data_IF_794166916472
#
_entry.id   IF_794166916472
#
_cell.length_a   1.000
_cell.length_b   1.000
_cell.length_c   1.000
_cell.angle_alpha   90.00
_cell.angle_beta   90.00
_cell.angle_gamma   90.00
#
_symmetry.space_group_name_H-M   'P 1'
#
loop_
_entity.id
_entity.type
_entity.pdbx_description
1 polymer ?
#
# COMPACT_ATOMS: atom_id res chain seq x y z
N UNK A 1 1.58 4.72 33.35
CA UNK A 1 -0.31 4.98 32.58
C UNK A 1 0.06 6.51 32.12
N UNK A 2 -0.91 6.76 30.91
CA UNK A 2 -0.75 8.56 30.78
C UNK A 2 0.26 8.36 29.81
N UNK A 3 0.85 7.61 29.09
CA UNK A 3 1.72 8.40 28.06
C UNK A 3 1.21 8.22 26.51
N UNK A 4 0.18 8.08 26.36
CA UNK A 4 -1.09 7.35 25.51
C UNK A 4 -2.05 8.45 24.32
N UNK A 5 -1.96 9.42 25.19
CA UNK A 5 -3.21 10.54 24.85
C UNK A 5 -2.60 11.24 23.81
N UNK A 6 -1.99 12.14 23.38
CA UNK A 6 -1.30 13.15 23.26
C UNK A 6 -0.79 12.58 21.78
N UNK A 7 -0.30 11.42 21.62
CA UNK A 7 0.05 10.79 19.97
C UNK A 7 -0.90 10.23 19.75
N UNK A 8 -1.37 8.93 20.59
CA UNK A 8 -3.22 9.24 20.12
C UNK A 8 -3.77 9.68 19.09
N UNK A 9 -4.41 11.53 19.97
CA UNK A 9 -4.50 12.37 19.16
C UNK A 9 -4.28 12.97 17.98
N UNK A 10 -2.86 13.25 18.01
CA UNK A 10 -2.16 13.43 16.40
C UNK A 10 -2.47 12.38 15.67
N UNK A 11 -1.96 11.04 15.85
CA UNK A 11 -2.48 10.14 15.06
C UNK A 11 -3.79 10.13 14.34
N UNK A 12 -5.09 10.42 15.42
CA UNK A 12 -5.97 10.45 14.80
C UNK A 12 -6.46 11.36 13.79
N UNK A 13 -5.96 12.73 14.23
CA UNK A 13 -6.13 14.02 12.91
C UNK A 13 -5.39 13.45 12.10
N UNK A 14 -4.04 13.08 12.06
CA UNK A 14 -3.51 12.52 10.61
C UNK A 14 -4.26 11.44 9.37
N UNK A 15 -4.97 10.34 10.35
CA UNK A 15 -5.99 9.86 9.75
C UNK A 15 -6.62 10.37 9.16
N UNK A 16 -7.80 11.60 10.03
CA UNK A 16 -8.58 12.39 9.55
C UNK A 16 -7.90 13.17 8.41
N UNK A 17 -6.65 12.92 7.78
CA UNK A 17 -6.45 14.13 6.68
C UNK A 17 -6.44 15.77 7.26
N UNK A 18 -6.50 15.96 8.55
CA UNK A 18 -6.35 17.48 9.12
C UNK A 18 -4.89 18.06 8.72
N UNK A 19 -4.75 18.87 7.84
CA UNK A 19 -3.95 20.03 7.47
C UNK A 19 -2.82 20.27 8.55
N UNK A 20 -1.42 20.66 8.10
CA UNK A 20 -0.69 21.32 8.86
C UNK A 20 -1.34 22.26 9.90
N UNK A 21 -2.11 23.10 9.30
CA UNK A 21 -3.07 24.17 10.25
C UNK A 21 -4.15 23.62 11.06
N UNK A 22 -4.79 22.50 11.06
CA UNK A 22 -5.71 21.98 11.79
C UNK A 22 -4.59 20.86 13.27
N UNK A 23 -3.44 21.07 12.80
CA UNK A 23 -2.10 19.87 13.40
C UNK A 23 -2.02 21.18 14.48
N UNK A 24 -1.30 22.25 14.43
CA UNK A 24 -0.89 23.70 15.08
C UNK A 24 -2.21 23.60 15.72
N UNK A 25 -2.92 23.67 15.12
CA UNK A 25 -4.44 24.41 16.40
C UNK A 25 -4.33 23.61 17.51
N UNK A 26 -4.80 21.95 17.18
CA UNK A 26 -4.87 21.23 18.17
C UNK A 26 -3.57 21.33 19.50
N UNK A 27 -2.38 21.33 18.67
CA UNK A 27 -1.14 21.36 19.52
C UNK A 27 -0.94 21.99 20.47
N UNK A 28 -1.74 23.66 19.50
CA UNK A 28 -2.22 25.19 20.94
C UNK A 28 -3.03 24.73 21.74
N UNK A 29 -4.08 23.84 21.48
CA UNK A 29 -4.97 23.43 22.36
C UNK A 29 -4.37 22.70 23.95
N UNK A 30 -3.56 21.60 23.48
CA UNK A 30 -3.28 20.56 24.42
C UNK A 30 -1.81 20.83 24.70
N UNK A 31 -1.24 22.33 24.18
CA UNK A 31 -0.29 23.12 24.95
C UNK A 31 -0.42 24.17 25.88
N UNK A 32 -1.77 24.44 25.42
CA UNK A 32 -2.25 25.83 26.64
C UNK A 32 -1.17 27.14 25.79
N UNK A 33 -0.99 26.98 25.01
CA UNK A 33 0.14 28.08 24.53
C UNK A 33 0.43 28.29 22.55
N UNK A 34 -0.10 29.07 21.84
CA UNK A 34 0.34 29.27 21.17
C UNK A 34 1.66 28.69 20.22
N UNK A 35 1.20 28.24 18.67
CA UNK A 35 2.18 27.58 17.65
C UNK A 35 1.63 28.04 16.20
N UNK A 36 2.99 27.86 15.71
CA UNK A 36 3.57 28.18 14.50
C UNK A 36 4.33 27.04 14.03
N UNK A 37 4.10 26.73 12.96
CA UNK A 37 4.97 25.85 12.01
C UNK A 37 5.46 26.90 10.80
N UNK A 38 7.07 26.91 10.82
CA UNK A 38 7.36 26.75 9.24
C UNK A 38 8.31 26.18 8.54
N UNK A 39 8.49 26.16 7.43
CA UNK A 39 9.22 25.34 6.40
C UNK A 39 10.78 25.15 6.58
N UNK A 40 11.30 24.47 6.29
CA UNK A 40 13.11 24.65 5.97
C UNK A 40 13.37 25.58 5.32
N UNK A 41 12.98 26.56 4.46
CA UNK A 41 13.39 27.77 4.34
C UNK A 41 12.91 28.63 5.13
N UNK A 42 12.65 28.89 6.18
CA UNK A 42 11.72 29.41 7.64
C UNK A 42 10.43 30.20 6.55
N UNK A 43 10.00 29.85 6.03
CA UNK A 43 8.56 30.38 5.71
C UNK A 43 7.31 30.23 6.21
N UNK A 44 7.13 30.75 7.21
CA UNK A 44 5.42 30.37 7.76
C UNK A 44 4.87 29.64 7.16
N UNK A 45 3.80 28.48 7.36
CA UNK A 45 3.02 27.12 7.11
C UNK A 45 1.73 27.43 7.73
N UNK A 46 1.73 27.60 9.07
CA UNK A 46 0.68 27.51 9.63
C UNK A 46 0.69 28.27 10.96
N UNK A 47 -0.24 29.26 11.52
CA UNK A 47 -0.22 29.87 12.61
C UNK A 47 -1.75 29.27 13.60
N UNK A 48 -1.73 28.78 14.95
CA UNK A 48 -2.43 28.95 15.75
C UNK A 48 -3.48 29.68 15.54
N UNK A 49 -4.95 29.94 16.10
CA UNK A 49 -5.73 30.46 15.88
C UNK A 49 -5.22 32.16 16.94
N UNK A 50 -4.69 31.94 18.01
CA UNK A 50 -4.28 33.22 19.19
C UNK A 50 -2.41 33.14 19.02
N UNK A 51 -2.16 32.79 17.68
CA UNK A 51 -0.64 33.29 17.51
C UNK A 51 0.05 34.81 17.65
N UNK A 52 0.91 35.28 18.69
CA UNK A 52 0.80 37.13 18.68
C UNK A 52 0.79 37.27 17.54
N UNK A 53 0.38 38.67 16.81
CA UNK A 53 0.00 39.65 15.69
C UNK A 53 1.71 40.27 15.80
N UNK A 54 2.05 40.37 16.87
CA UNK A 54 3.69 41.31 16.95
C UNK A 54 4.75 40.14 16.70
N UNK A 55 4.57 39.03 16.54
CA UNK A 55 5.96 38.47 16.73
C UNK A 55 5.60 37.96 14.94
N UNK A 56 4.13 38.27 14.60
CA UNK A 56 4.38 37.59 13.21
C UNK A 56 5.04 38.99 12.61
N UNK A 57 4.79 40.05 12.86
CA UNK A 57 5.48 41.42 12.28
C UNK A 57 6.60 41.41 12.98
N UNK A 58 7.32 40.97 13.68
CA UNK A 58 8.76 40.78 14.11
C UNK A 58 9.79 39.60 13.04
N UNK A 59 8.97 38.40 12.74
CA UNK A 59 9.15 37.98 11.89
C UNK A 59 9.54 38.77 10.68
N UNK A 60 8.77 38.89 10.09
CA UNK A 60 8.29 39.96 8.60
C UNK A 60 9.47 40.38 8.23
N UNK A 61 9.78 41.35 9.36
CA UNK A 61 11.00 42.10 9.84
C UNK A 61 12.44 42.17 9.57
N UNK A 62 12.15 40.34 10.38
CA UNK A 62 13.65 39.55 10.41
C UNK A 62 13.86 39.35 9.17
N UNK A 63 13.19 38.70 8.37
CA UNK A 63 13.33 37.95 7.19
C UNK A 63 13.48 38.75 6.00
N UNK A 64 12.74 40.23 5.88
CA UNK A 64 13.49 41.41 4.83
C UNK A 64 14.82 42.11 5.38
N UNK A 65 15.29 41.97 6.75
CA UNK A 65 16.85 42.61 7.56
C UNK A 65 17.55 41.70 7.38
N UNK A 66 17.70 39.98 7.74
CA UNK A 66 18.73 39.18 8.15
C UNK A 66 18.75 37.75 7.50
N UNK A 67 18.85 37.69 6.42
CA UNK A 67 19.02 36.79 5.39
C UNK A 67 20.34 36.08 5.66
N UNK A 68 21.87 36.68 6.39
CA UNK A 68 22.63 35.85 6.77
C UNK A 68 23.21 35.76 8.42
N UNK A 69 21.95 36.08 9.12
CA UNK A 69 22.42 36.04 10.77
C UNK A 69 21.30 35.24 11.19
N UNK A 70 20.17 35.00 10.52
CA UNK A 70 19.16 33.47 10.83
C UNK A 70 20.28 32.01 10.66
N UNK A 71 20.86 32.31 9.00
CA UNK A 71 21.03 30.79 9.01
C UNK A 71 22.16 30.04 9.91
N UNK A 72 23.49 31.04 10.28
CA UNK A 72 24.19 30.78 11.31
C UNK A 72 23.96 30.26 12.35
N UNK A 73 22.72 30.71 13.61
CA UNK A 73 22.12 30.51 14.59
C UNK A 73 21.57 29.01 14.11
N UNK A 74 20.48 28.94 12.88
CA UNK A 74 19.96 28.26 12.94
C UNK A 74 20.36 26.90 12.41
N UNK A 75 21.43 26.34 11.84
CA UNK A 75 22.78 25.45 11.26
C UNK A 75 23.45 25.03 12.42
N UNK A 76 22.93 25.26 13.78
CA UNK A 76 23.54 24.73 14.76
C UNK A 76 22.91 24.18 15.47
N UNK A 77 21.40 24.04 14.99
CA UNK A 77 20.39 23.03 15.98
C UNK A 77 20.83 21.46 15.26
N UNK A 78 21.61 20.89 15.87
CA UNK A 78 21.83 19.78 15.26
C UNK A 78 20.80 18.54 15.55
N UNK A 79 20.41 18.40 16.76
CA UNK A 79 19.04 17.54 16.83
C UNK A 79 17.77 17.62 17.70
N UNK A 80 17.04 16.83 17.18
CA UNK A 80 15.50 17.75 16.83
C UNK A 80 14.85 18.14 18.72
N UNK A 81 15.77 18.40 19.33
CA UNK A 81 15.84 18.29 20.68
C UNK A 81 14.99 19.73 21.37
N UNK A 82 13.74 19.99 21.15
CA UNK A 82 13.37 21.66 21.63
C UNK A 82 14.07 22.13 22.79
N UNK A 83 14.50 23.51 22.40
CA UNK A 83 15.59 24.25 22.86
C UNK A 83 14.89 25.53 22.95
N UNK A 84 15.17 26.93 23.97
CA UNK A 84 14.69 27.94 24.51
C UNK A 84 15.65 29.20 23.15
N UNK A 85 15.14 29.70 22.83
CA UNK A 85 16.10 30.90 21.98
C UNK A 85 15.52 32.13 22.35
N UNK A 86 16.53 32.90 22.27
CA UNK A 86 16.71 34.37 22.81
C UNK A 86 16.99 35.33 21.72
N UNK A 87 16.29 35.02 20.48
CA UNK A 87 16.53 35.81 19.13
C UNK A 87 16.09 37.04 19.51
N UNK A 88 17.11 38.00 19.36
CA UNK A 88 17.26 39.15 19.18
C UNK A 88 15.91 40.00 18.55
N UNK A 89 15.89 39.59 17.07
CA UNK A 89 14.86 39.70 16.10
C UNK A 89 13.60 39.32 16.56
N UNK A 90 12.96 38.98 17.91
CA UNK A 90 11.98 38.64 18.40
C UNK A 90 11.63 39.44 20.26
N UNK A 91 10.64 40.09 20.12
CA UNK A 91 10.24 40.76 21.41
C UNK A 91 10.05 39.54 22.82
N UNK A 92 10.14 38.22 22.67
CA UNK A 92 9.27 37.34 23.38
C UNK A 92 10.12 36.13 22.79
N UNK A 93 10.97 35.43 23.75
CA UNK A 93 11.49 34.24 23.68
C UNK A 93 10.61 33.02 23.43
N UNK A 94 11.39 31.74 22.29
CA UNK A 94 10.59 31.05 22.07
C UNK A 94 10.91 30.02 22.21
N UNK A 95 10.29 28.79 22.48
CA UNK A 95 11.10 27.73 22.60
C UNK A 95 10.82 26.69 20.74
N UNK A 96 11.88 26.78 20.51
CA UNK A 96 11.92 26.00 19.38
C UNK A 96 12.68 24.44 18.90
N UNK A 97 11.17 23.65 17.94
CA UNK A 97 11.68 22.72 17.59
C UNK A 97 11.90 22.08 16.03
N UNK A 98 12.97 21.25 15.65
CA UNK A 98 13.04 20.99 14.67
C UNK A 98 12.22 20.01 14.20
N UNK A 99 11.04 20.04 13.16
CA UNK A 99 10.42 18.93 12.60
C UNK A 99 11.01 17.98 11.71
N UNK A 100 11.82 16.84 12.01
CA UNK A 100 12.37 15.94 11.43
C UNK A 100 11.74 14.64 11.01
N UNK A 101 11.91 14.28 9.57
CA UNK A 101 11.37 13.35 8.79
C UNK A 101 12.67 12.45 8.39
N UNK A 102 13.08 10.89 8.59
CA UNK A 102 14.08 10.14 8.04
C UNK A 102 15.10 11.16 7.64
N UNK A 103 15.84 11.83 8.88
CA UNK A 103 17.05 12.62 8.65
C UNK A 103 17.07 13.54 7.96
N UNK A 104 15.51 14.33 7.51
CA UNK A 104 15.20 15.18 6.48
C UNK A 104 14.88 15.95 7.19
N UNK A 105 15.35 17.77 7.79
CA UNK A 105 14.44 18.67 8.25
C UNK A 105 13.26 19.18 7.07
N UNK A 106 12.41 18.90 7.68
CA UNK A 106 11.20 19.40 7.28
C UNK A 106 10.52 20.67 7.56
N UNK A 107 10.72 21.09 8.66
CA UNK A 107 10.69 22.91 8.90
C UNK A 107 10.89 22.86 10.58
N UNK A 108 9.89 23.79 11.39
CA UNK A 108 10.28 24.24 12.51
C UNK A 108 9.27 24.44 13.73
N UNK A 109 8.92 24.10 14.73
CA UNK A 109 8.32 24.72 15.39
C UNK A 109 8.85 25.55 16.29
N UNK A 110 7.83 26.86 16.40
CA UNK A 110 8.38 27.83 17.22
C UNK A 110 6.84 28.36 17.82
N UNK A 111 7.13 27.97 19.38
CA UNK A 111 6.42 28.71 20.64
C UNK A 111 6.60 29.64 21.28
N UNK A 112 6.23 30.98 21.21
CA UNK A 112 6.72 32.18 21.76
C UNK A 112 5.81 31.86 22.89
N UNK A 113 7.03 32.66 24.25
CA UNK A 113 6.66 32.74 25.50
C UNK A 113 5.48 34.06 25.95
N UNK A 114 4.31 33.64 26.17
CA UNK A 114 3.16 34.79 26.43
C UNK A 114 2.67 34.64 27.86
N UNK A 115 1.95 34.26 28.11
CA UNK A 115 1.48 34.33 29.61
C UNK A 115 1.97 33.22 30.38
N UNK A 116 2.69 32.24 29.37
CA UNK A 116 2.91 30.71 30.50
C UNK A 116 5.02 30.96 30.26
N UNK A 117 5.59 30.57 31.32
CA UNK A 117 6.75 30.18 31.45
C UNK A 117 7.30 28.87 29.97
N UNK A 118 8.14 29.06 29.32
CA UNK A 118 8.59 27.95 28.29
C UNK A 118 9.04 26.88 29.49
N UNK A 119 9.79 27.14 30.15
CA UNK A 119 10.20 25.88 31.04
C UNK A 119 9.23 24.83 31.59
N UNK A 120 7.93 25.39 31.70
CA UNK A 120 7.17 24.66 31.79
C UNK A 120 6.30 23.40 31.04
N UNK A 121 6.44 23.77 29.99
CA UNK A 121 6.12 23.09 28.86
C UNK A 121 6.56 21.90 28.62
N UNK A 122 5.64 20.61 28.23
CA UNK A 122 5.52 19.47 28.15
C UNK A 122 6.56 19.62 26.78
N UNK A 123 7.49 18.98 26.85
CA UNK A 123 9.11 18.67 26.00
C UNK A 123 8.57 17.62 24.85
N UNK A 124 8.04 16.20 25.64
CA UNK A 124 7.55 15.00 24.80
C UNK A 124 6.09 15.21 23.91
N UNK A 125 5.40 16.60 24.14
CA UNK A 125 4.41 16.51 23.71
C UNK A 125 4.62 17.97 22.44
N UNK A 126 5.32 19.01 22.98
CA UNK A 126 6.06 19.57 21.80
C UNK A 126 6.88 18.64 21.13
N UNK A 127 7.65 17.86 21.10
CA UNK A 127 7.90 16.81 20.29
C UNK A 127 6.95 15.89 18.73
N UNK A 128 6.07 15.45 20.14
CA UNK A 128 5.09 15.09 19.29
C UNK A 128 4.10 15.65 18.39
N UNK A 129 4.45 17.08 18.69
CA UNK A 129 3.73 17.91 17.82
C UNK A 129 4.51 18.36 16.53
N UNK A 130 5.87 18.57 16.86
CA UNK A 130 6.43 18.23 15.67
C UNK A 130 6.74 17.41 14.51
N UNK A 131 6.72 16.15 15.31
CA UNK A 131 6.90 15.00 14.49
C UNK A 131 5.50 15.16 13.52
N UNK A 132 4.29 15.32 14.32
CA UNK A 132 3.22 15.14 13.16
C UNK A 132 3.28 16.28 12.21
N UNK A 133 3.86 17.43 12.56
CA UNK A 133 3.95 18.66 11.65
C UNK A 133 4.36 18.09 10.52
N UNK A 134 5.92 17.30 10.91
CA UNK A 134 7.08 16.91 9.98
C UNK A 134 6.26 15.93 9.39
N UNK A 135 5.16 14.94 9.13
CA UNK A 135 4.70 13.85 9.02
C UNK A 135 3.61 14.58 7.35
N UNK A 136 3.07 15.64 7.89
CA UNK A 136 2.20 16.55 7.52
C UNK A 136 2.74 17.63 6.41
N UNK A 137 3.80 17.58 6.50
CA UNK A 137 4.76 18.81 5.75
C UNK A 137 5.45 18.13 4.37
N UNK A 138 5.99 16.73 5.16
CA UNK A 138 6.72 15.72 3.81
C UNK A 138 5.41 15.42 3.07
N UNK A 139 4.02 15.52 2.89
CA UNK A 139 3.30 14.71 2.65
C UNK A 139 2.99 15.86 1.49
N UNK A 140 2.55 17.02 2.31
CA UNK A 140 2.34 18.05 1.09
C UNK A 140 3.48 18.41 0.18
N UNK A 141 4.43 18.29 0.35
CA UNK A 141 5.07 18.49 -0.45
C UNK A 141 5.80 17.09 -1.28
N UNK A 142 5.08 16.27 -0.88
CA UNK A 142 5.41 14.53 -1.88
C UNK A 142 4.46 15.25 -2.79
N UNK A 143 2.82 15.93 -2.50
CA UNK A 143 1.96 15.75 -3.12
C UNK A 143 2.37 16.65 -4.49
N UNK A 144 3.15 17.97 -3.92
CA UNK A 144 3.73 19.02 -5.15
C UNK A 144 4.26 18.10 -5.65
N UNK A 145 5.22 17.67 -5.29
CA UNK A 145 6.43 17.19 -6.00
C UNK A 145 6.43 15.79 -7.06
N UNK A 146 5.02 15.28 -6.75
CA UNK A 146 4.30 14.33 -7.60
C UNK A 146 3.52 14.97 -9.17
N UNK A 147 3.34 16.43 -8.94
CA UNK A 147 2.64 17.57 -9.74
C UNK A 147 3.41 17.66 -10.96
N UNK A 148 5.00 18.15 -10.31
CA UNK A 148 5.86 18.94 -10.99
C UNK A 148 7.04 18.35 -11.04
N UNK A 149 7.78 16.92 -11.16
CA UNK A 149 9.28 16.43 -11.03
C UNK A 149 9.40 14.70 -11.79
N UNK A 150 8.85 13.90 -12.15
CA UNK A 150 8.63 12.75 -13.04
C UNK A 150 8.26 12.53 -14.28
N UNK A 151 9.24 13.25 -15.18
CA UNK A 151 8.14 12.75 -16.74
C UNK A 151 8.67 11.27 -16.77
N UNK A 152 9.23 10.45 -16.42
CA UNK A 152 9.26 8.75 -16.30
C UNK A 152 7.88 8.10 -15.25
N UNK A 153 7.10 8.73 -14.58
CA UNK A 153 5.77 8.69 -14.00
C UNK A 153 4.57 8.43 -15.24
N UNK A 154 4.62 9.74 -16.25
CA UNK A 154 3.62 10.20 -17.03
C UNK A 154 3.78 8.99 -18.06
N UNK A 155 5.15 8.34 -17.96
CA UNK A 155 5.62 7.62 -19.08
C UNK A 155 4.65 6.26 -19.00
N UNK A 156 4.64 5.96 -17.55
CA UNK A 156 3.88 4.39 -17.28
C UNK A 156 2.37 4.53 -17.21
N UNK A 157 2.17 5.84 -16.66
CA UNK A 157 0.50 6.18 -17.22
C UNK A 157 0.04 6.14 -18.60
N UNK A 158 0.80 6.36 -19.74
CA UNK A 158 0.47 7.06 -21.20
C UNK A 158 0.70 5.26 -21.45
N UNK A 159 2.04 4.51 -21.30
CA UNK A 159 2.07 3.45 -21.00
C UNK A 159 0.49 2.64 -20.72
N UNK A 160 -0.16 2.68 -20.03
CA UNK A 160 -1.21 1.63 -19.60
C UNK A 160 -2.64 2.15 -19.64
N UNK A 161 -2.61 3.61 -20.51
CA UNK A 161 -3.57 4.34 -21.28
C UNK A 161 -3.40 4.11 -23.12
N UNK A 162 -2.43 3.13 -23.12
CA UNK A 162 -2.37 3.27 -24.65
C UNK A 162 -2.28 4.45 -25.85
N UNK A 163 -1.13 5.20 -24.89
CA UNK A 163 -1.03 6.35 -25.68
C UNK A 163 0.51 6.67 -26.15
N UNK A 164 1.26 4.98 -25.97
CA UNK A 164 2.61 5.25 -25.91
C UNK A 164 2.22 4.12 -27.85
N UNK A 165 2.51 4.41 -28.96
CA UNK A 165 2.32 3.69 -30.07
C UNK A 165 3.23 2.10 -30.23
N UNK A 166 4.24 2.03 -29.98
CA UNK A 166 5.19 0.63 -29.65
C UNK A 166 6.64 1.54 -28.91
N UNK A 167 7.19 0.18 -29.00
CA UNK A 167 8.40 -0.17 -27.95
C UNK A 167 9.48 1.10 -28.15
N UNK A 168 9.44 1.35 -29.82
CA UNK A 168 10.58 2.56 -29.89
C UNK A 168 10.36 3.87 -29.37
N UNK A 169 8.78 4.20 -29.80
CA UNK A 169 8.35 5.19 -29.13
C UNK A 169 8.63 5.34 -27.65
N UNK A 170 8.44 4.26 -26.66
CA UNK A 170 8.61 4.37 -25.15
C UNK A 170 9.89 4.56 -24.88
N UNK A 171 10.97 3.38 -25.86
CA UNK A 171 12.48 3.69 -25.60
C UNK A 171 12.90 5.52 -25.86
N UNK A 172 12.38 5.78 -26.99
CA UNK A 172 12.79 7.62 -27.22
C UNK A 172 12.54 8.23 -25.70
N UNK A 173 11.25 7.85 -25.01
CA UNK A 173 10.53 8.50 -23.91
C UNK A 173 11.69 8.65 -23.02
N UNK A 174 12.19 7.62 -22.69
CA UNK A 174 13.09 6.69 -21.95
C UNK A 174 14.08 7.43 -21.75
N UNK A 175 14.83 7.59 -23.10
CA UNK A 175 16.57 7.55 -23.26
C UNK A 175 16.93 8.97 -22.46
N UNK A 176 17.91 8.27 -22.23
CA UNK A 176 18.33 9.81 -21.17
C UNK A 176 18.14 9.32 -19.64
N UNK A 177 17.14 9.02 -19.03
CA UNK A 177 16.68 8.20 -17.89
C UNK A 177 16.93 7.66 -17.41
N UNK A 178 16.69 7.12 -16.11
CA UNK A 178 17.45 5.48 -14.94
C UNK A 178 16.86 4.71 -15.70
N UNK A 179 15.63 4.25 -16.40
CA UNK A 179 15.05 3.37 -16.90
C UNK A 179 15.60 2.44 -18.14
N UNK A 180 16.90 3.34 -18.31
CA UNK A 180 17.41 2.74 -19.70
C UNK A 180 18.55 1.41 -19.37
N UNK A 181 18.17 0.66 -18.87
CA UNK A 181 19.22 -0.35 -18.53
C UNK A 181 17.88 -1.74 -18.84
N UNK A 182 18.17 -2.69 -19.46
CA UNK A 182 17.44 -3.74 -19.26
C UNK A 182 17.91 -4.87 -18.04
N UNK A 183 16.90 -4.89 -17.69
CA UNK A 183 16.79 -5.45 -16.92
C UNK A 183 15.68 -6.37 -16.69
N UNK A 184 15.83 -8.14 -16.29
CA UNK A 184 14.04 -8.33 -16.03
C UNK A 184 13.25 -7.39 -14.75
N UNK A 185 12.22 -6.90 -15.11
CA UNK A 185 11.27 -6.20 -14.47
C UNK A 185 10.21 -6.76 -13.94
N UNK A 186 9.59 -6.57 -13.02
CA UNK A 186 8.64 -6.86 -12.53
C UNK A 186 7.40 -6.08 -11.86
N UNK A 187 6.23 -6.18 -11.40
CA UNK A 187 5.22 -5.17 -11.58
C UNK A 187 4.82 -5.85 -9.43
N UNK A 188 4.35 -5.25 -8.45
CA UNK A 188 3.82 -5.32 -7.46
C UNK A 188 2.84 -5.12 -7.20
N UNK A 189 1.60 -4.92 -7.59
CA UNK A 189 0.41 -4.17 -6.89
C UNK A 189 0.07 -4.39 -5.78
N UNK A 190 0.25 -3.44 -5.03
CA UNK A 190 -0.61 -3.32 -3.46
C UNK A 190 -1.85 -3.08 -3.37
N UNK A 191 -2.75 -4.22 -2.67
CA UNK A 191 -3.92 -4.19 -2.59
C UNK A 191 -4.09 -3.94 -1.35
N UNK A 192 -5.01 -3.52 -1.02
CA UNK A 192 -5.82 -3.39 0.93
C UNK A 192 -7.41 -3.59 0.41
N UNK A 193 -8.23 -3.97 0.73
CA UNK A 193 -9.82 -3.97 0.98
C UNK A 193 -9.83 -2.78 1.87
N UNK A 194 -9.64 -2.67 3.14
CA UNK A 194 -9.71 -1.43 3.70
C UNK A 194 -9.55 0.13 3.09
N UNK A 195 -8.49 -0.14 2.56
CA UNK A 195 -7.55 1.10 1.70
C UNK A 195 -7.62 2.12 0.70
N UNK A 196 -7.83 0.68 -0.68
CA UNK A 196 -7.68 0.82 -1.91
C UNK A 196 -8.14 2.21 -2.42
N UNK A 197 -8.95 2.66 -1.42
CA UNK A 197 -9.73 4.47 -2.33
C UNK A 197 -9.32 5.39 -1.12
N UNK A 198 -8.17 5.00 -0.04
CA UNK A 198 -7.82 6.65 0.77
C UNK A 198 -6.91 6.87 0.19
N UNK A 199 -6.77 8.41 -0.50
CA UNK A 199 -5.43 8.45 -0.67
C UNK A 199 -4.54 8.99 -0.03
N UNK A 200 -4.90 8.89 1.22
CA UNK A 200 -3.81 9.21 2.42
C UNK A 200 -3.30 7.74 2.84
N UNK A 201 -3.73 7.28 3.06
CA UNK A 201 -3.45 6.05 3.11
C UNK A 201 -2.21 5.53 2.43
N UNK A 202 -2.61 5.76 1.09
CA UNK A 202 -1.77 5.39 -0.43
C UNK A 202 -0.64 6.02 0.15
N UNK A 203 -0.50 7.31 0.66
CA UNK A 203 0.36 8.43 0.61
C UNK A 203 1.10 7.88 1.68
N UNK A 204 0.95 7.70 2.69
CA UNK A 204 1.89 6.86 3.97
C UNK A 204 2.25 5.51 3.55
N UNK A 205 1.67 4.72 2.91
CA UNK A 205 2.40 3.23 2.31
C UNK A 205 3.45 4.08 1.12
N UNK A 206 3.24 4.78 0.59
CA UNK A 206 4.02 5.02 -0.75
C UNK A 206 4.80 6.04 0.08
N UNK A 207 5.47 6.35 0.87
CA UNK A 207 6.29 6.77 1.85
C UNK A 207 6.90 5.77 2.17
N UNK A 208 6.45 4.64 2.97
CA UNK A 208 7.19 3.72 3.90
C UNK A 208 7.75 2.78 2.82
N UNK A 209 7.24 2.53 1.38
CA UNK A 209 8.17 1.57 0.19
C UNK A 209 9.23 2.66 -0.29
N UNK A 210 8.84 3.76 -0.58
CA UNK A 210 10.35 4.92 -1.03
C UNK A 210 11.43 4.81 -0.44
N UNK A 211 11.00 4.91 1.06
CA UNK A 211 12.20 4.55 2.07
C UNK A 211 13.12 3.37 1.88
N UNK A 212 12.62 2.55 1.36
CA UNK A 212 13.23 1.21 0.78
C UNK A 212 14.27 1.41 0.03
N UNK A 213 15.70 1.21 -0.08
CA UNK A 213 16.35 1.08 -1.27
C UNK A 213 15.99 -0.12 -2.18
N UNK A 214 15.45 -1.22 -1.58
CA UNK A 214 15.15 -2.42 -2.56
C UNK A 214 14.02 -2.15 -3.88
N UNK A 215 13.32 -0.64 -3.27
CA UNK A 215 11.97 -0.38 -4.60
C UNK A 215 12.45 0.57 -5.27
N UNK A 216 13.07 0.56 -7.22
CA UNK A 216 13.10 0.89 -7.55
C UNK A 216 12.28 2.26 -8.09
N UNK A 217 11.04 1.79 -8.06
CA UNK A 217 9.76 2.98 -8.43
C UNK A 217 8.83 2.64 -7.78
N UNK A 218 8.03 3.43 -7.50
CA UNK A 218 6.48 3.56 -7.02
C UNK A 218 5.70 4.65 -8.00
N UNK A 219 4.39 4.05 -8.51
CA UNK A 219 3.64 4.91 -9.15
C UNK A 219 2.39 4.31 -9.35
N UNK A 220 1.62 5.23 -9.46
CA UNK A 220 -0.09 4.76 -9.08
C UNK A 220 -0.64 4.93 -10.79
N UNK A 221 -1.38 4.14 -10.99
CA UNK A 221 -1.91 4.02 -11.89
C UNK A 221 -3.66 3.64 -11.81
N UNK A 222 -4.82 4.26 -12.66
CA UNK A 222 -6.17 4.33 -12.18
C UNK A 222 -6.45 3.64 -10.57
N UNK A 223 -6.07 4.53 -9.83
CA UNK A 223 -6.46 4.55 -8.48
C UNK A 223 -5.68 3.78 -7.22
N UNK A 224 -4.64 2.72 -8.42
CA UNK A 224 -4.25 2.06 -7.71
C UNK A 224 -2.59 2.18 -7.22
N UNK A 225 -1.68 1.33 -6.60
CA UNK A 225 -0.45 1.72 -6.26
C UNK A 225 0.34 0.39 -6.53
N UNK A 226 1.53 0.76 -7.65
CA UNK A 226 2.59 -0.16 -8.01
C UNK A 226 3.45 0.00 -7.53
N UNK A 227 4.55 -1.18 -7.49
CA UNK A 227 6.06 -0.92 -7.36
C UNK A 227 6.75 -1.50 -8.56
N UNK A 228 7.58 -1.00 -9.01
CA UNK A 228 8.42 -1.72 -10.22
C UNK A 228 9.89 -1.98 -9.84
N UNK A 229 9.95 -3.31 -10.07
CA UNK A 229 11.62 -3.93 -9.20
C UNK A 229 12.47 -4.38 -9.81
N UNK A 230 13.05 -4.36 -10.21
CA UNK A 230 14.72 -4.97 -11.08
C UNK A 230 14.79 -6.17 -10.63
N UNK A 231 15.20 -7.12 -11.24
CA UNK A 231 15.20 -8.53 -11.44
C UNK A 231 14.19 -9.96 -11.81
N UNK A 232 14.98 -11.01 -11.75
CA UNK A 232 13.74 -12.30 -11.67
C UNK A 232 12.97 -12.52 -10.27
N UNK A 233 13.33 -12.37 -9.31
CA UNK A 233 13.32 -12.50 -8.03
C UNK A 233 13.34 -11.15 -7.22
N UNK A 234 11.95 -11.23 -6.34
CA UNK A 234 11.83 -10.07 -4.92
C UNK A 234 12.60 -10.35 -3.73
N UNK A 235 13.75 -9.37 -3.70
CA UNK A 235 14.72 -9.33 -2.88
C UNK A 235 13.93 -9.22 -1.40
N UNK A 236 15.11 -10.51 -0.77
CA UNK A 236 14.35 -11.16 0.52
C UNK A 236 14.44 -9.79 1.90
N UNK A 237 14.93 -8.69 1.51
CA UNK A 237 14.43 -7.76 2.42
C UNK A 237 13.00 -6.61 2.25
N UNK A 238 12.92 -7.08 0.63
CA UNK A 238 12.14 -6.47 0.29
C UNK A 238 10.66 -7.02 0.80
N UNK A 239 10.88 -8.23 0.24
CA UNK A 239 10.03 -9.80 1.23
C UNK A 239 9.70 -9.92 2.00
N UNK A 240 10.73 -9.36 3.52
CA UNK A 240 10.34 -9.49 4.81
C UNK A 240 9.54 -8.27 5.38
N UNK A 241 10.08 -6.82 4.55
CA UNK A 241 9.08 -5.96 4.66
C UNK A 241 7.71 -5.78 4.49
N UNK A 242 7.29 -6.75 2.97
CA UNK A 242 5.46 -6.68 2.60
C UNK A 242 5.26 -7.38 3.62
N UNK A 243 6.13 -8.85 3.86
CA UNK A 243 5.34 -9.78 4.88
C UNK A 243 4.98 -8.58 6.49
N UNK A 244 6.01 -8.14 7.00
CA UNK A 244 5.44 -6.80 8.22
C UNK A 244 4.23 -6.23 7.87
N UNK A 245 4.73 -5.68 6.77
CA UNK A 245 3.30 -4.46 6.55
C UNK A 245 2.18 -5.25 6.28
N UNK A 246 1.58 -6.41 5.58
CA UNK A 246 0.67 -7.05 5.60
C UNK A 246 0.37 -7.44 6.69
N UNK A 247 0.93 -8.07 8.09
CA UNK A 247 0.74 -8.51 9.65
C UNK A 247 -0.06 -7.04 9.89
N UNK A 248 0.96 -5.83 9.94
CA UNK A 248 0.55 -4.61 10.35
C UNK A 248 -0.93 -4.19 10.09
N UNK A 249 -1.13 -3.94 8.37
CA UNK A 249 -2.18 -3.43 7.81
C UNK A 249 -3.19 -4.17 6.81
N UNK A 250 -3.16 -5.65 6.65
CA UNK A 250 -3.65 -6.12 5.84
C UNK A 250 -3.49 -6.27 4.32
N UNK A 251 -2.14 -5.81 3.82
CA UNK A 251 -2.16 -5.62 2.95
C UNK A 251 -1.98 -7.14 1.75
N UNK A 252 -1.96 -7.40 0.77
CA UNK A 252 -2.29 -8.44 -0.45
C UNK A 252 -1.12 -7.74 -1.25
N UNK A 253 -0.47 -8.55 -1.55
CA UNK A 253 0.68 -8.07 -2.73
C UNK A 253 0.36 -9.23 -4.61
N UNK A 254 0.32 -8.57 -4.99
CA UNK A 254 0.18 -9.32 -6.49
C UNK A 254 1.19 -9.49 -7.57
N UNK A 255 2.35 -10.20 -7.66
CA UNK A 255 3.15 -10.18 -8.25
C UNK A 255 3.34 -10.16 -9.76
N UNK A 256 3.39 -9.93 -10.58
CA UNK A 256 3.41 -10.20 -12.34
C UNK A 256 4.38 -11.15 -12.18
N UNK A 257 4.67 -11.67 -13.59
CA UNK A 257 5.82 -12.66 -14.42
C UNK A 257 6.68 -11.70 -14.58
N UNK A 258 7.54 -12.40 -14.89
CA UNK A 258 9.15 -11.08 -15.23
C UNK A 258 9.34 -10.99 -16.46
N UNK A 259 9.46 -9.32 -17.23
CA UNK A 259 9.55 -9.05 -18.25
C UNK A 259 10.72 -8.65 -18.44
N UNK A 260 11.29 -8.94 -19.48
CA UNK A 260 13.06 -8.67 -20.30
C UNK A 260 12.81 -6.37 -20.34
N UNK A 261 11.82 -6.12 -21.12
CA UNK A 261 11.76 -4.87 -21.30
C UNK A 261 10.45 -4.32 -20.81
N UNK A 262 10.28 -2.60 -20.49
CA UNK A 262 9.16 -2.05 -20.17
C UNK A 262 8.04 -1.90 -20.71
N UNK A 263 7.89 -2.29 -22.29
CA UNK A 263 7.11 -2.40 -23.19
C UNK A 263 6.22 -2.96 -23.03
N UNK A 264 6.29 -4.24 -21.87
CA UNK A 264 5.23 -5.20 -20.90
C UNK A 264 4.65 -4.73 -19.79
N UNK A 265 4.74 -3.11 -19.59
CA UNK A 265 4.01 -3.08 -17.99
C UNK A 265 3.20 -2.91 -18.19
N UNK A 266 1.86 -2.69 -19.57
CA UNK A 266 1.08 -2.56 -19.34
C UNK A 266 0.21 -4.16 -19.28
N UNK A 267 1.17 -5.14 -19.64
CA UNK A 267 0.52 -6.64 -19.44
C UNK A 267 1.29 -6.54 -18.39
N UNK A 268 2.40 -6.41 -17.15
CA UNK A 268 2.46 -6.92 -15.79
C UNK A 268 1.51 -6.13 -14.93
N UNK A 269 0.78 -5.03 -14.88
CA UNK A 269 0.72 -4.28 -14.27
C UNK A 269 -0.88 -5.44 -14.19
N UNK A 270 -1.49 -5.52 -15.26
CA UNK A 270 -2.79 -6.30 -15.55
C UNK A 270 -2.57 -7.52 -14.72
N UNK A 271 -1.79 -8.78 -14.55
CA UNK A 271 -0.95 -9.34 -14.53
C UNK A 271 -1.30 -9.30 -12.90
N UNK A 272 -0.69 -8.15 -12.12
CA UNK A 272 -0.07 -8.25 -10.30
C UNK A 272 -1.74 -7.50 -10.04
N UNK A 273 -2.51 -6.70 -10.83
CA UNK A 273 -3.70 -6.75 -10.59
C UNK A 273 -4.85 -8.14 -10.69
N UNK A 274 -4.55 -9.06 -11.37
CA UNK A 274 -5.23 -10.29 -11.59
C UNK A 274 -5.04 -10.88 -9.98
N UNK A 275 -3.88 -11.45 -10.02
CA UNK A 275 -3.20 -12.01 -8.95
C UNK A 275 -4.06 -11.63 -7.42
N UNK A 276 -3.45 -9.91 -7.26
CA UNK A 276 -4.12 -9.69 -6.24
C UNK A 276 -5.88 -9.98 -5.72
N UNK A 277 -6.62 -10.12 -6.85
CA UNK A 277 -7.73 -9.76 -6.76
C UNK A 277 -8.43 -11.30 -7.01
N UNK A 278 -7.71 -12.23 -7.40
CA UNK A 278 -7.75 -13.70 -6.75
C UNK A 278 -7.36 -14.51 -5.64
N UNK A 279 -6.24 -13.67 -5.21
CA UNK A 279 -5.49 -13.41 -3.88
C UNK A 279 -6.46 -13.77 -2.73
N UNK A 280 -7.32 -12.45 -2.77
CA UNK A 280 -8.17 -11.91 -1.90
C UNK A 280 -9.20 -12.28 -1.50
N UNK A 281 -9.84 -13.00 -2.79
CA UNK A 281 -10.74 -14.01 -2.96
C UNK A 281 -10.85 -15.35 -2.55
N UNK A 282 -9.52 -15.95 -2.36
CA UNK A 282 -9.68 -17.03 -2.32
C UNK A 282 -9.50 -17.48 -0.83
N UNK A 283 -8.99 -16.31 -0.27
CA UNK A 283 -9.10 -16.08 1.29
C UNK A 283 -7.22 -16.87 1.62
N UNK A 284 -6.54 -16.46 0.86
CA UNK A 284 -5.79 -16.83 1.06
C UNK A 284 -4.92 -16.54 2.16
N UNK A 285 -4.12 -17.04 3.18
CA UNK A 285 -3.37 -16.18 4.32
C UNK A 285 -2.01 -15.28 3.74
N UNK A 286 -1.80 -15.86 2.85
CA UNK A 286 0.17 -15.47 2.58
C UNK A 286 -0.12 -14.00 2.03
N UNK A 287 0.91 -12.94 2.43
CA UNK A 287 1.04 -11.32 2.23
C UNK A 287 1.39 -11.41 0.20
N UNK A 288 2.00 -12.27 -0.28
CA UNK A 288 2.72 -12.09 -1.45
C UNK A 288 2.20 -13.45 -2.41
N UNK A 289 2.03 -13.02 -3.43
CA UNK A 289 1.26 -13.75 -4.38
C UNK A 289 1.65 -13.91 -5.85
N UNK A 290 2.66 -14.82 -6.35
CA UNK A 290 2.86 -15.04 -7.83
C UNK A 290 1.59 -15.13 -8.50
N UNK A 291 2.27 -14.08 -10.31
CA UNK A 291 1.04 -14.81 -11.24
C UNK A 291 0.85 -15.70 -11.73
N UNK A 292 2.32 -16.57 -11.68
CA UNK A 292 2.27 -18.05 -12.63
C UNK A 292 0.94 -18.66 -11.77
N UNK A 293 1.06 -18.84 -10.12
CA UNK A 293 -0.47 -19.38 -9.16
C UNK A 293 -1.45 -19.05 -9.85
N UNK A 294 -1.65 -18.13 -10.91
CA UNK A 294 -3.03 -17.43 -10.57
C UNK A 294 -3.42 -17.55 -12.12
N UNK A 295 -2.55 -18.07 -13.22
CA UNK A 295 -2.73 -17.64 -14.91
C UNK A 295 -3.62 -18.79 -14.96
N UNK A 296 -3.52 -19.79 -14.70
CA UNK A 296 -5.14 -20.76 -14.96
C UNK A 296 -6.54 -20.20 -14.72
N UNK A 297 -6.44 -19.45 -13.69
CA UNK A 297 -7.61 -18.06 -13.40
C UNK A 297 -7.71 -17.22 -14.47
N UNK A 298 -6.63 -16.90 -14.53
CA UNK A 298 -6.68 -15.84 -15.75
C UNK A 298 -6.90 -16.06 -17.12
N UNK A 299 -6.61 -17.29 -17.45
CA UNK A 299 -7.39 -17.71 -18.89
C UNK A 299 -8.80 -17.86 -18.81
N UNK A 300 -9.15 -18.61 -17.58
CA UNK A 300 -10.91 -18.77 -16.95
C UNK A 300 -11.42 -17.85 -17.03
N UNK A 301 -11.36 -16.40 -16.84
CA UNK A 301 -11.40 -15.15 -16.63
C UNK A 301 -11.86 -14.54 -18.12
N UNK A 302 -11.65 -15.24 -19.00
CA UNK A 302 -11.76 -14.89 -20.22
C UNK A 302 -13.18 -15.21 -21.12
N UNK A 303 -13.66 -16.29 -20.30
CA UNK A 303 -14.47 -17.10 -20.58
C UNK A 303 -15.89 -15.97 -20.25
N UNK A 304 -16.71 -15.77 -21.30
CA UNK A 304 -18.04 -14.96 -20.88
C UNK A 304 -19.10 -15.52 -19.73
N UNK A 305 -19.15 -14.33 -18.45
CA UNK A 305 -19.46 -14.42 -17.40
C UNK A 305 -21.03 -14.82 -17.50
N UNK A 306 -21.50 -15.01 -18.10
CA UNK A 306 -23.18 -15.41 -18.53
C UNK A 306 -23.29 -16.56 -19.14
N UNK A 307 -22.15 -17.21 -19.48
CA UNK A 307 -22.03 -18.75 -20.57
C UNK A 307 -21.12 -19.98 -19.37
N UNK A 308 -20.75 -19.01 -18.50
CA UNK A 308 -19.70 -20.15 -17.79
C UNK A 308 -20.27 -21.67 -17.58
N UNK A 309 -21.48 -21.84 -17.54
CA UNK A 309 -21.52 -22.97 -17.32
C UNK A 309 -21.58 -24.18 -18.42
N UNK A 310 -21.63 -23.48 -19.48
CA UNK A 310 -21.55 -24.46 -21.05
C UNK A 310 -20.32 -25.20 -20.77
N UNK A 311 -19.17 -24.04 -20.06
CA UNK A 311 -18.03 -24.84 -20.21
C UNK A 311 -17.18 -25.71 -19.09
N UNK A 312 -18.56 -26.22 -17.98
CA UNK A 312 -18.57 -27.30 -17.16
C UNK A 312 -18.91 -28.49 -17.56
N UNK A 313 -17.91 -29.65 -17.13
CA UNK A 313 -18.26 -30.82 -17.34
C UNK A 313 -19.71 -31.32 -17.45
N UNK A 314 -20.14 -31.89 -17.91
CA UNK A 314 -21.93 -32.46 -17.43
C UNK A 314 -21.15 -33.89 -16.23
N UNK A 315 -20.38 -34.44 -16.36
CA UNK A 315 -20.43 -34.78 -14.71
C UNK A 315 -20.06 -33.85 -13.69
N UNK A 316 -19.56 -32.89 -13.88
CA UNK A 316 -19.43 -31.55 -12.36
C UNK A 316 -20.68 -30.99 -12.61
N UNK A 317 -21.59 -31.01 -13.37
CA UNK A 317 -22.85 -30.47 -12.97
C UNK A 317 -23.77 -31.60 -12.59
N UNK A 318 -23.47 -32.81 -12.82
CA UNK A 318 -24.43 -33.74 -11.84
C UNK A 318 -23.79 -34.30 -10.37
N UNK A 319 -22.78 -34.55 -10.61
CA UNK A 319 -22.52 -34.04 -8.92
C UNK A 319 -22.64 -32.75 -7.86
N UNK A 320 -22.52 -31.63 -8.51
CA UNK A 320 -22.97 -30.70 -7.95
C UNK A 320 -24.48 -30.82 -7.85
N UNK A 321 -25.70 -31.62 -8.73
CA UNK A 321 -26.88 -31.47 -8.46
C UNK A 321 -27.08 -32.58 -7.18
N UNK A 322 -26.20 -33.64 -7.32
CA UNK A 322 -26.24 -34.27 -6.57
C UNK A 322 -26.45 -34.81 -5.01
N UNK A 323 -24.85 -33.25 -5.15
CA UNK A 323 -24.94 -33.24 -3.84
C UNK A 323 -25.45 -32.32 -2.92
N UNK A 324 -26.69 -31.44 -4.01
CA UNK A 324 -27.46 -30.06 -3.39
C UNK A 324 -29.08 -31.24 -2.97
N UNK A 325 -29.10 -32.30 -4.11
CA UNK A 325 -30.63 -33.22 -3.81
C UNK A 325 -30.45 -34.37 -2.57
N UNK A 326 -29.03 -34.83 -2.51
CA UNK A 326 -28.63 -36.00 -1.50
C UNK A 326 -27.91 -35.78 -0.10
N UNK A 327 -27.68 -33.97 0.12
CA UNK A 327 -27.00 -33.66 1.26
C UNK A 327 -25.73 -34.40 1.07
N UNK A 328 -24.97 -34.68 0.11
CA UNK A 328 -23.55 -35.41 0.00
C UNK A 328 -22.80 -33.90 0.09
N UNK A 329 -21.47 -34.47 0.06
CA UNK A 329 -20.38 -33.45 -0.59
C UNK A 329 -19.34 -34.04 -1.08
N UNK A 330 -19.76 -34.93 -2.30
CA UNK A 330 -18.84 -35.40 -3.07
C UNK A 330 -17.94 -34.55 -3.91
N UNK A 331 -17.88 -33.25 -4.67
CA UNK A 331 -17.71 -31.85 -5.45
C UNK A 331 -16.34 -31.51 -4.35
N UNK A 332 -17.27 -31.62 -2.85
CA UNK A 332 -15.88 -31.38 -2.13
C UNK A 332 -14.89 -31.85 -1.57
N UNK A 333 -15.40 -33.19 -1.63
CA UNK A 333 -14.37 -34.41 -1.72
C UNK A 333 -13.05 -34.78 -2.88
N UNK A 334 -13.93 -33.86 -3.90
CA UNK A 334 -12.99 -33.85 -5.02
C UNK A 334 -12.28 -32.86 -5.22
N UNK A 335 -12.32 -31.43 -4.51
CA UNK A 335 -11.48 -30.30 -4.17
C UNK A 335 -10.44 -30.55 -3.23
N UNK A 336 -10.93 -31.08 -2.14
CA UNK A 336 -9.72 -31.72 -1.16
C UNK A 336 -8.55 -32.77 -1.63
N UNK A 337 -9.26 -33.43 -2.68
CA UNK A 337 -8.03 -34.38 -3.35
C UNK A 337 -7.18 -33.74 -4.55
N UNK A 338 -8.10 -32.59 -5.03
CA UNK A 338 -7.43 -31.61 -5.94
C UNK A 338 -6.15 -30.96 -5.57
N UNK A 339 -6.52 -29.94 -4.37
CA UNK A 339 -5.87 -29.51 -3.69
C UNK A 339 -4.62 -29.82 -3.35
N UNK A 340 -4.33 -31.32 -2.82
CA UNK A 340 -3.62 -31.94 -2.13
C UNK A 340 -2.85 -32.90 -2.97
N UNK A 341 -2.42 -32.38 -4.00
CA UNK A 341 -1.60 -32.86 -5.75
C UNK A 341 -2.04 -34.45 -5.59
N UNK A 342 -3.85 -34.46 -5.85
CA UNK A 342 -4.23 -35.89 -5.99
C UNK A 342 -3.27 -36.96 -4.85
N UNK A 343 -3.28 -37.06 -3.88
CA UNK A 343 -2.52 -37.56 -2.88
C UNK A 343 -3.88 -37.86 -1.85
N UNK A 344 -4.29 -39.57 -1.86
CA UNK A 344 -5.59 -39.50 -0.82
C UNK A 344 -5.09 -39.91 1.00
N UNK A 345 -3.75 -39.73 0.32
CA UNK A 345 -3.55 -39.55 2.06
C UNK A 345 -3.49 -38.15 2.64
N UNK A 346 -2.73 -37.24 2.41
CA UNK A 346 -3.02 -35.62 2.29
C UNK A 346 -3.83 -35.21 2.23
N UNK A 347 -5.28 -35.81 1.27
CA UNK A 347 -6.51 -35.57 1.49
C UNK A 347 -7.15 -35.60 2.78
N UNK A 348 -7.05 -37.01 2.66
CA UNK A 348 -8.07 -37.69 3.87
C UNK A 348 -7.53 -37.14 4.95
N UNK A 349 -6.08 -36.83 5.48
CA UNK A 349 -5.84 -35.72 6.44
C UNK A 349 -6.55 -34.18 6.98
N UNK A 350 -6.57 -33.46 5.08
CA UNK A 350 -7.05 -32.37 4.86
C UNK A 350 -8.46 -32.09 5.42
N UNK A 351 -9.23 -33.69 5.34
CA UNK A 351 -10.82 -33.30 5.40
C UNK A 351 -11.00 -34.07 6.85
N UNK A 352 -10.10 -34.14 7.98
CA UNK A 352 -10.23 -35.00 8.60
C UNK A 352 -10.90 -36.25 8.95
N UNK A 353 -10.84 -37.06 8.02
CA UNK A 353 -11.34 -38.46 7.76
C UNK A 353 -10.36 -39.50 7.92
N UNK A 354 -11.01 -40.53 7.39
CA UNK A 354 -10.35 -41.92 7.74
C UNK A 354 -9.49 -42.22 6.01
N UNK A 355 -8.65 -42.50 5.94
CA UNK A 355 -8.31 -43.07 4.65
C UNK A 355 -9.03 -44.22 3.74
N UNK A 356 -9.76 -44.97 4.35
CA UNK A 356 -10.82 -46.10 4.07
C UNK A 356 -11.81 -45.00 3.77
N UNK A 357 -12.73 -44.47 4.19
CA UNK A 357 -13.76 -44.09 4.39
C UNK A 357 -13.40 -42.79 2.93
N UNK A 358 -12.38 -42.12 3.05
CA UNK A 358 -11.94 -41.41 1.07
C UNK A 358 -12.17 -42.36 0.21
N UNK A 359 -11.17 -43.42 0.20
CA UNK A 359 -11.41 -44.82 -0.67
C UNK A 359 -12.54 -44.62 -1.27
N UNK A 360 -13.63 -45.13 0.14
CA UNK A 360 -14.85 -45.36 -0.56
C UNK A 360 -15.68 -44.26 -0.92
N UNK A 361 -15.75 -43.13 -0.32
CA UNK A 361 -16.32 -41.85 -1.24
C UNK A 361 -15.86 -41.91 -3.24
N UNK A 362 -14.49 -41.87 -3.20
CA UNK A 362 -13.84 -42.25 -4.53
C UNK A 362 -14.64 -43.14 -5.37
N UNK A 363 -14.79 -44.01 -5.20
CA UNK A 363 -15.43 -45.31 -5.32
C UNK A 363 -16.34 -44.95 -5.90
N UNK A 364 -17.58 -44.64 -5.17
CA UNK A 364 -18.81 -43.80 -5.00
C UNK A 364 -19.24 -42.58 -6.07
N UNK A 365 -18.07 -41.90 -6.28
CA UNK A 365 -17.96 -40.90 -7.42
C UNK A 365 -17.96 -42.00 -8.23
N UNK A 366 -16.67 -42.42 -9.20
CA UNK A 366 -16.71 -43.14 -9.97
C UNK A 366 -17.70 -43.88 -10.36
N UNK A 367 -18.81 -45.03 -9.53
CA UNK A 367 -19.73 -45.57 -9.98
C UNK A 367 -20.78 -44.64 -10.41
N UNK A 368 -20.69 -43.50 -9.30
CA UNK A 368 -22.64 -42.86 -9.72
C UNK A 368 -21.90 -41.58 -11.17
N UNK A 369 -21.20 -41.32 -11.46
CA UNK A 369 -20.80 -40.21 -12.37
C UNK A 369 -19.66 -40.18 -13.41
N UNK A 370 -19.23 -41.91 -13.11
CA UNK A 370 -18.19 -42.21 -14.27
C UNK A 370 -16.80 -41.66 -14.60
N UNK A 371 -16.85 -40.56 -13.49
CA UNK A 371 -15.48 -40.22 -13.36
C UNK A 371 -14.49 -40.78 -12.73
N UNK A 372 -13.18 -40.65 -12.99
CA UNK A 372 -12.22 -41.45 -12.76
C UNK A 372 -11.11 -40.31 -12.59
N UNK A 373 -10.85 -40.03 -10.81
CA UNK A 373 -9.88 -39.43 -10.67
C UNK A 373 -8.32 -40.13 -10.52
N UNK A 374 -8.21 -41.09 -11.05
CA UNK A 374 -7.20 -41.80 -11.32
C UNK A 374 -6.47 -41.07 -13.00
N UNK A 375 -7.68 -40.44 -13.74
CA UNK A 375 -7.03 -40.24 -14.73
C UNK A 375 -6.88 -38.93 -15.06
N UNK A 376 -5.56 -38.37 -15.63
CA UNK A 376 -5.02 -37.59 -15.58
C UNK A 376 -6.31 -36.54 -16.84
N UNK A 377 -6.87 -36.80 -17.59
CA UNK A 377 -7.77 -35.93 -18.57
C UNK A 377 -8.97 -36.10 -17.92
N UNK A 378 -9.63 -36.59 -16.80
CA UNK A 378 -10.52 -36.42 -15.71
C UNK A 378 -10.49 -35.85 -14.82
N UNK A 379 -9.56 -35.72 -14.25
CA UNK A 379 -8.77 -34.83 -13.41
C UNK A 379 -8.40 -33.29 -14.10
N UNK A 380 -7.61 -33.20 -14.95
CA UNK A 380 -8.05 -31.69 -16.18
C UNK A 380 -9.12 -31.41 -16.18
N UNK A 381 -10.35 -31.93 -16.56
CA UNK A 381 -11.62 -31.63 -16.84
C UNK A 381 -12.49 -31.06 -15.42
N UNK A 382 -12.16 -31.86 -14.58
CA UNK A 382 -13.11 -31.31 -12.83
C UNK A 382 -11.98 -29.91 -12.55
N UNK A 383 -10.55 -29.83 -12.60
CA UNK A 383 -10.24 -28.83 -12.54
C UNK A 383 -10.43 -27.70 -13.06
N UNK A 384 -10.51 -27.85 -14.29
CA UNK A 384 -11.29 -26.62 -15.27
C UNK A 384 -11.94 -26.09 -14.90
N UNK A 385 -13.27 -27.20 -14.69
CA UNK A 385 -14.43 -27.17 -14.24
C UNK A 385 -14.60 -26.18 -12.64
N UNK A 386 -14.01 -26.27 -12.07
CA UNK A 386 -13.48 -25.94 -10.68
C UNK A 386 -13.53 -24.06 -10.51
N UNK A 387 -12.45 -24.16 -11.43
CA UNK A 387 -11.86 -23.12 -11.49
C UNK A 387 -12.90 -21.98 -12.17
N UNK A 388 -13.41 -22.67 -12.69
CA UNK A 388 -14.78 -22.05 -13.73
C UNK A 388 -15.57 -21.65 -12.63
N UNK A 389 -16.34 -22.84 -11.78
CA UNK A 389 -17.33 -22.05 -10.45
C UNK A 389 -16.85 -21.50 -9.59
N UNK A 390 -15.46 -21.62 -9.55
CA UNK A 390 -15.03 -20.45 -8.12
C UNK A 390 -14.93 -19.15 -8.74
N UNK A 391 -14.71 -18.98 -9.97
CA UNK A 391 -14.89 -17.60 -10.48
C UNK A 391 -15.98 -17.23 -10.74
N UNK A 392 -16.94 -18.01 -11.42
CA UNK A 392 -18.63 -17.30 -11.20
C UNK A 392 -18.91 -16.86 -9.78
N UNK A 393 -18.68 -18.24 -8.63
CA UNK A 393 -19.20 -17.53 -7.48
C UNK A 393 -18.23 -16.40 -6.93
N UNK A 394 -17.11 -15.95 -7.32
CA UNK A 394 -16.52 -14.56 -7.59
C UNK A 394 -17.34 -13.33 -8.08
N UNK A 395 -17.54 -13.68 -9.27
CA UNK A 395 -18.37 -12.63 -10.11
C UNK A 395 -19.48 -12.36 -9.41
N UNK A 396 -20.16 -13.39 -8.82
CA UNK A 396 -21.50 -12.76 -8.29
C UNK A 396 -21.63 -12.32 -6.84
N UNK A 397 -20.52 -12.07 -6.20
CA UNK A 397 -20.38 -11.93 -4.93
C UNK A 397 -19.70 -9.98 -5.04
N UNK A 398 -19.62 -9.40 -6.73
CA UNK A 398 -18.59 -8.57 -6.58
C UNK A 398 -20.15 -7.65 -7.22
N UNK A 399 -21.16 -8.29 -7.62
CA UNK A 399 -22.15 -7.53 -8.43
C UNK A 399 -23.70 -7.35 -7.11
N UNK A 400 -23.43 -7.85 -5.72
CA UNK A 400 -24.30 -7.29 -4.79
C UNK A 400 -23.51 -6.15 -3.99
N UNK A 401 -22.35 -5.48 -4.55
CA UNK A 401 -21.55 -4.28 -4.02
C UNK A 401 -21.31 -3.36 -4.78
#
# INVERSE_FOLDING_TARGET
MEKTIPSRVFLTLLKEGKRLQDLVDQGAQLLNNPIMFADHDHQPQAFSVNYPADDVQDRMHAQLNSAELNKKALDKIADPIPFLSQNPAFRRRHLVCKAIWNDRWIGTLMIPEVEYSLENLDLELVRTIADACAIAGMLELETAAVDQRRPTVYVFNDLIDDRIANASALEKRLAGGPLTRFFPYRVIHVHSAEYENDPRFQSVMTAQLRARPEVDWIFRARGRVFLLCEGEQLPLALTQFLIQLHDQYGFVYGVSDCAQDLWKLKWMVQEAVTTTRFAVYAERKQAIHNYDDYKFYAVADLAEPEQWENYLTVSFKEILDYDAKNGTEYLKTIQYYLVNDANLQKASEAMFMHKNTLVYRMKRIRELFGVDLEVNKDLLKLYFSFALYKLHQFRSRNLDH
#
